data_IF_269671961540
#
_entry.id   IF_269671961540
#
_cell.length_a   1.000
_cell.length_b   1.000
_cell.length_c   1.000
_cell.angle_alpha   90.00
_cell.angle_beta   90.00
_cell.angle_gamma   90.00
#
_symmetry.space_group_name_H-M   'P 1'
#
loop_
_entity.id
_entity.type
_entity.pdbx_description
1 polymer ?
#
# COMPACT_ATOMS: atom_id res chain seq x y z
N UNK A 1 -20.07 13.02 -2.98
CA UNK A 1 -19.17 12.63 -1.16
C UNK A 1 -19.09 11.03 -0.64
N UNK A 2 -17.79 10.95 0.04
CA UNK A 2 -17.60 9.67 0.38
C UNK A 2 -18.71 8.84 1.60
N UNK A 3 -19.19 7.80 1.79
CA UNK A 3 -19.67 7.92 2.91
C UNK A 3 -19.39 7.52 3.95
N UNK A 4 -19.47 8.05 5.22
CA UNK A 4 -18.07 7.72 6.90
C UNK A 4 -18.32 5.97 6.63
N UNK A 5 -16.89 5.59 6.96
CA UNK A 5 -16.73 4.61 7.48
C UNK A 5 -18.09 3.91 8.29
N UNK A 6 -18.67 2.78 8.20
CA UNK A 6 -20.00 2.39 8.70
C UNK A 6 -19.41 1.87 10.15
N UNK A 7 -18.47 1.91 10.56
CA UNK A 7 -17.74 1.65 11.89
C UNK A 7 -16.54 2.56 12.35
N UNK A 8 -16.77 3.33 13.34
CA UNK A 8 -15.19 4.23 13.66
C UNK A 8 -14.76 2.92 14.89
N UNK A 9 -13.06 2.65 14.54
CA UNK A 9 -12.61 1.65 15.68
C UNK A 9 -11.91 2.29 16.52
N UNK A 10 -11.96 1.98 18.03
CA UNK A 10 -11.32 2.27 19.31
C UNK A 10 -9.75 2.02 18.70
N UNK A 11 -9.40 3.15 18.83
CA UNK A 11 -7.78 3.32 18.57
C UNK A 11 -7.10 3.10 20.40
N UNK A 12 -6.01 2.01 19.89
CA UNK A 12 -5.01 1.74 21.58
C UNK A 12 -4.00 1.77 21.51
N UNK A 13 -3.07 2.81 21.77
CA UNK A 13 -1.98 2.57 21.90
C UNK A 13 -1.40 1.64 23.17
N UNK A 14 -0.60 0.65 22.56
CA UNK A 14 0.27 -0.33 23.57
C UNK A 14 1.80 0.66 24.27
N UNK A 15 2.15 -0.14 25.15
CA UNK A 15 3.21 0.76 25.78
C UNK A 15 4.04 0.13 25.58
N UNK A 16 4.43 -0.89 24.71
CA UNK A 16 5.89 -1.56 23.94
C UNK A 16 6.51 -0.72 23.26
N UNK A 17 7.70 -1.28 23.24
CA UNK A 17 8.88 -1.02 22.26
C UNK A 17 8.43 -1.48 21.04
N UNK A 18 7.85 -2.45 20.85
CA UNK A 18 7.45 -3.17 19.47
C UNK A 18 6.75 -2.30 18.35
N UNK A 19 7.68 -2.22 17.05
CA UNK A 19 6.60 -1.66 15.82
C UNK A 19 5.57 -3.28 15.50
N UNK A 20 4.40 -2.85 15.26
CA UNK A 20 3.67 -3.82 15.07
C UNK A 20 2.08 -2.94 14.93
N UNK A 21 1.22 -3.10 13.76
CA UNK A 21 -0.38 -3.07 14.38
C UNK A 21 -1.16 -3.99 13.99
N UNK A 22 -2.04 -4.04 14.45
CA UNK A 22 -3.47 -4.76 13.88
C UNK A 22 -4.86 -4.03 14.34
N UNK A 23 -5.59 -5.01 13.18
CA UNK A 23 -6.92 -4.91 13.57
C UNK A 23 -7.50 -5.53 14.40
N UNK A 24 -8.64 -5.72 15.41
CA UNK A 24 -9.22 -6.45 15.80
C UNK A 24 -11.10 -6.85 16.15
N UNK A 25 -11.28 -7.66 15.71
CA UNK A 25 -13.05 -7.94 16.71
C UNK A 25 -13.30 -8.67 17.92
N UNK A 26 -13.32 -7.61 18.49
CA UNK A 26 -13.50 -7.97 19.85
C UNK A 26 -15.01 -7.44 20.72
N UNK A 27 -16.03 -8.70 20.90
CA UNK A 27 -17.34 -7.87 21.88
C UNK A 27 -18.37 -7.16 20.75
N UNK A 28 -18.30 -7.61 19.68
CA UNK A 28 -18.73 -6.97 18.36
C UNK A 28 -18.21 -5.58 18.09
N UNK A 29 -17.17 -5.17 18.31
CA UNK A 29 -16.49 -4.02 18.45
C UNK A 29 -15.77 -4.32 17.65
N UNK A 30 -14.85 -3.03 16.65
CA UNK A 30 -13.74 -3.22 15.75
C UNK A 30 -12.84 -2.25 16.83
N UNK A 31 -11.40 -2.89 16.86
CA UNK A 31 -10.51 -2.06 17.70
C UNK A 31 -9.08 -1.94 16.37
N UNK A 32 -8.77 -0.73 16.65
CA UNK A 32 -6.92 -0.73 16.40
C UNK A 32 -6.00 -0.59 17.33
N UNK A 33 -5.37 -1.61 17.35
CA UNK A 33 -4.47 -1.48 18.24
C UNK A 33 -2.68 -0.93 17.28
N UNK A 34 -1.71 -0.16 18.14
CA UNK A 34 -0.83 0.32 17.62
C UNK A 34 0.40 -0.05 18.48
N UNK A 35 1.13 -0.93 18.42
CA UNK A 35 2.57 -0.83 19.03
C UNK A 35 3.65 0.74 19.30
N UNK A 36 3.50 0.69 20.83
CA UNK A 36 4.07 1.80 21.23
C UNK A 36 5.67 1.98 20.17
N UNK A 37 6.51 1.26 19.28
CA UNK A 37 7.53 1.39 18.64
C UNK A 37 7.04 2.11 17.64
N UNK A 38 5.83 2.51 16.82
CA UNK A 38 5.61 2.61 15.61
C UNK A 38 5.79 3.38 15.09
N UNK A 39 5.62 5.04 16.19
CA UNK A 39 6.05 6.35 16.11
C UNK A 39 7.74 6.73 16.26
N UNK A 40 8.11 6.29 17.03
CA UNK A 40 9.48 6.43 17.18
C UNK A 40 10.47 6.31 16.34
N UNK A 41 9.59 4.55 15.33
CA UNK A 41 10.20 4.09 14.10
C UNK A 41 10.19 5.22 13.00
N UNK A 42 9.43 5.54 12.89
CA UNK A 42 8.83 7.07 11.53
C UNK A 42 9.87 7.98 12.16
N UNK A 43 9.54 8.74 13.39
CA UNK A 43 10.21 9.78 13.82
C UNK A 43 12.26 9.60 13.51
N UNK A 44 12.65 8.59 13.63
CA UNK A 44 13.55 8.35 13.10
C UNK A 44 14.02 8.08 11.83
N UNK A 45 12.95 7.41 10.75
CA UNK A 45 13.40 7.28 9.53
C UNK A 45 13.22 8.66 8.73
N UNK A 46 12.15 9.47 8.83
CA UNK A 46 11.97 10.72 8.58
C UNK A 46 13.25 11.52 9.04
N UNK A 47 13.46 11.54 10.60
CA UNK A 47 14.70 12.27 10.69
C UNK A 47 15.65 12.17 9.92
N UNK A 48 16.18 10.79 9.86
CA UNK A 48 17.66 10.43 8.86
C UNK A 48 17.17 10.90 7.45
N UNK A 49 15.97 10.79 7.20
CA UNK A 49 15.94 11.12 5.36
C UNK A 49 15.74 12.43 5.14
N UNK A 50 15.16 13.72 6.08
CA UNK A 50 15.52 14.71 6.19
C UNK A 50 16.65 15.56 6.46
N UNK A 51 17.46 14.82 7.05
CA UNK A 51 19.28 15.10 7.67
C UNK A 51 20.19 14.55 5.81
N UNK A 52 18.95 13.99 5.09
CA UNK A 52 20.27 13.15 4.02
C UNK A 52 19.83 14.44 2.81
N UNK A 53 20.70 14.91 2.34
CA UNK A 53 21.02 15.76 1.41
C UNK A 53 20.23 15.01 -0.48
N UNK A 54 20.95 13.93 -0.38
CA UNK A 54 20.32 12.80 -1.26
C UNK A 54 18.93 12.99 -1.33
N UNK A 55 18.36 12.74 -0.17
CA UNK A 55 16.93 12.82 -0.16
C UNK A 55 15.92 13.53 -0.45
N UNK A 56 16.79 14.60 0.14
CA UNK A 56 16.13 16.26 0.78
C UNK A 56 15.97 16.91 -0.94
N UNK A 57 16.71 17.21 -1.51
CA UNK A 57 17.45 17.46 -3.34
C UNK A 57 16.23 17.09 -4.19
N UNK A 58 16.06 15.20 -3.96
CA UNK A 58 15.10 15.04 -4.65
C UNK A 58 15.93 14.15 -6.38
N UNK A 59 15.13 13.78 -7.28
CA UNK A 59 15.85 13.78 -8.54
C UNK A 59 14.96 14.80 -8.98
N UNK A 60 15.50 15.85 -9.77
CA UNK A 60 14.94 17.01 -10.44
C UNK A 60 14.34 17.87 -10.08
N UNK A 61 13.59 17.63 -8.64
CA UNK A 61 12.63 18.35 -7.56
C UNK A 61 12.79 17.99 -6.31
N UNK A 62 12.93 19.28 -5.44
CA UNK A 62 13.14 18.82 -3.75
C UNK A 62 11.64 18.05 -3.65
N UNK A 63 11.47 17.41 -2.44
CA UNK A 63 10.28 16.34 -1.80
C UNK A 63 10.00 18.34 -0.89
N UNK A 64 8.80 18.19 -1.08
CA UNK A 64 8.10 19.79 -0.22
C UNK A 64 7.01 19.04 0.39
N UNK A 65 7.87 18.89 2.01
CA UNK A 65 7.51 18.50 2.93
C UNK A 65 7.47 18.76 4.31
N UNK A 66 7.08 18.60 5.67
CA UNK A 66 7.52 18.78 6.48
C UNK A 66 7.36 17.86 7.46
N UNK A 67 8.33 17.11 8.34
CA UNK A 67 8.58 16.05 9.10
C UNK A 67 7.49 15.65 9.93
N UNK A 68 6.54 16.77 10.45
CA UNK A 68 5.66 16.23 10.76
C UNK A 68 4.54 15.77 10.35
N UNK A 69 4.62 16.45 9.40
CA UNK A 69 3.20 16.05 8.30
C UNK A 69 3.89 14.56 7.51
N UNK A 70 5.37 14.60 7.11
CA UNK A 70 5.02 13.04 6.96
C UNK A 70 4.87 11.46 7.87
N UNK A 71 5.36 11.82 9.13
CA UNK A 71 4.88 11.56 10.14
C UNK A 71 3.50 10.94 10.04
N UNK A 72 2.54 12.31 10.22
CA UNK A 72 1.65 11.97 10.49
C UNK A 72 0.58 11.29 9.33
N UNK A 73 0.98 11.90 8.15
CA UNK A 73 0.12 11.13 6.71
C UNK A 73 0.62 10.02 6.90
N UNK A 74 2.02 9.36 7.36
CA UNK A 74 2.29 7.54 7.07
C UNK A 74 1.38 7.23 8.07
N UNK A 75 0.92 8.01 9.44
CA UNK A 75 0.46 7.19 10.44
C UNK A 75 -1.51 6.94 10.07
N UNK A 76 -1.56 8.33 9.33
CA UNK A 76 -3.12 8.12 8.45
C UNK A 76 -2.95 6.95 7.98
N UNK A 77 -2.07 6.72 6.77
CA UNK A 77 -2.33 5.76 6.13
C UNK A 77 -1.97 4.47 6.76
N UNK A 78 -1.54 4.09 7.57
CA UNK A 78 -1.81 3.21 8.32
C UNK A 78 -3.22 2.68 9.01
N UNK A 79 -3.65 3.60 9.61
CA UNK A 79 -4.78 3.34 10.14
C UNK A 79 -5.73 3.17 8.75
N UNK A 80 -5.91 4.14 7.91
CA UNK A 80 -6.87 3.43 6.77
C UNK A 80 -6.72 1.98 6.44
N UNK A 81 -5.19 2.05 6.53
CA UNK A 81 -5.35 0.57 6.00
C UNK A 81 -5.74 -0.74 6.80
N UNK A 82 -5.52 -0.62 7.93
CA UNK A 82 -6.18 -1.17 8.95
C UNK A 82 -8.07 -1.17 9.02
N UNK A 83 -8.03 -0.03 9.12
CA UNK A 83 -10.32 0.02 9.06
C UNK A 83 -10.40 -0.45 7.48
N UNK A 84 -9.37 -0.29 6.36
CA UNK A 84 -10.05 -1.13 5.01
C UNK A 84 -10.45 -2.85 5.21
N UNK A 85 -9.18 -3.21 6.11
CA UNK A 85 -9.25 -4.87 6.69
C UNK A 85 -10.51 -5.09 7.09
N UNK A 86 -11.21 -4.08 7.59
CA UNK A 86 -12.77 -4.16 8.18
C UNK A 86 -13.68 -3.89 7.07
N UNK A 87 -13.69 -3.06 6.52
CA UNK A 87 -14.70 -2.53 5.08
C UNK A 87 -14.81 -3.48 4.52
N UNK A 88 -14.06 -4.02 3.72
CA UNK A 88 -13.51 -5.64 2.91
C UNK A 88 -14.30 -6.41 3.06
N UNK A 89 -14.08 -7.08 5.04
CA UNK A 89 -14.92 -7.94 5.02
C UNK A 89 -13.76 -8.60 5.37
N UNK A 90 -12.14 -8.74 5.65
CA UNK A 90 -10.76 -9.36 5.65
C UNK A 90 -10.85 -10.71 6.40
N UNK A 91 -11.72 -10.30 7.78
CA UNK A 91 -11.88 -10.73 9.01
C UNK A 91 -12.82 -12.24 8.43
N UNK A 92 -13.58 -11.73 7.78
CA UNK A 92 -14.70 -12.92 7.06
C UNK A 92 -14.16 -14.22 6.23
N UNK A 93 -13.40 -13.45 5.79
CA UNK A 93 -12.54 -14.77 4.30
C UNK A 93 -11.64 -15.34 5.29
N UNK A 94 -10.91 -14.70 6.40
CA UNK A 94 -10.12 -15.57 7.03
C UNK A 94 -10.05 -16.33 7.65
N UNK A 95 -11.47 -16.37 8.82
CA UNK A 95 -11.94 -16.85 9.80
C UNK A 95 -11.19 -16.27 10.69
N UNK A 96 -11.02 -15.38 10.61
CA UNK A 96 -9.96 -14.59 11.99
C UNK A 96 -10.49 -13.37 12.29
N UNK A 97 -10.50 -13.35 13.93
CA UNK A 97 -11.20 -12.08 14.96
C UNK A 97 -9.72 -10.77 14.67
N UNK A 98 -8.45 -11.47 13.76
CA UNK A 98 -7.43 -10.76 13.90
C UNK A 98 -6.32 -10.64 12.59
N UNK A 99 -6.39 -9.33 12.59
CA UNK A 99 -4.99 -9.10 11.39
C UNK A 99 -4.31 -8.60 11.06
N UNK A 100 -3.10 -8.78 11.45
CA UNK A 100 -1.75 -7.70 12.05
C UNK A 100 -0.76 -7.88 10.51
N UNK A 101 -0.06 -6.48 10.62
CA UNK A 101 0.48 -5.86 9.86
C UNK A 101 1.86 -5.96 9.50
N UNK A 102 2.06 -7.29 11.16
CA UNK A 102 3.45 -7.78 11.21
C UNK A 102 3.59 -9.18 11.87
N UNK A 103 4.51 -9.75 11.76
CA UNK A 103 4.36 -11.06 12.24
C UNK A 103 4.50 -11.12 13.91
N UNK A 104 4.72 -10.39 14.28
CA UNK A 104 4.78 -9.80 16.04
C UNK A 104 3.53 -9.97 16.12
N UNK A 105 2.76 -8.90 15.44
CA UNK A 105 1.94 -8.51 15.91
C UNK A 105 0.41 -9.94 15.99
N UNK A 106 0.87 -11.03 15.01
CA UNK A 106 0.21 -12.17 15.09
C UNK A 106 0.41 -12.98 16.08
N UNK A 107 1.75 -13.00 16.98
CA UNK A 107 2.48 -13.93 17.60
C UNK A 107 2.02 -12.98 19.03
N UNK A 108 1.53 -11.85 19.33
CA UNK A 108 0.22 -11.35 20.28
C UNK A 108 -0.79 -11.54 20.09
N UNK A 109 -1.44 -12.08 19.25
CA UNK A 109 -2.67 -12.34 18.98
C UNK A 109 -3.14 -14.21 19.20
N UNK A 110 -2.00 -14.65 19.03
CA UNK A 110 -1.80 -16.14 19.45
C UNK A 110 -1.51 -16.35 21.08
N UNK A 111 -1.22 -15.48 21.27
CA UNK A 111 -1.70 -14.94 22.98
C UNK A 111 -2.63 -14.80 23.92
N UNK A 112 -3.19 -13.84 23.19
CA UNK A 112 -4.97 -13.10 23.51
C UNK A 112 -6.07 -13.80 23.45
N UNK A 113 -6.65 -14.64 22.73
CA UNK A 113 -7.32 -15.73 23.11
C UNK A 113 -8.12 -16.29 21.74
N UNK A 114 -9.02 -17.92 22.37
CA UNK A 114 -9.82 -18.18 22.16
C UNK A 114 -10.21 -17.97 20.60
N UNK A 115 -10.20 -19.73 19.94
CA UNK A 115 -10.01 -19.84 18.36
C UNK A 115 -12.19 -19.72 18.35
N UNK A 116 -11.97 -18.87 17.13
CA UNK A 116 -13.46 -18.88 16.50
C UNK A 116 -13.61 -19.89 16.03
N UNK A 117 -14.70 -20.74 15.28
CA UNK A 117 -14.97 -21.86 14.40
C UNK A 117 -14.38 -21.40 13.18
N UNK A 118 -13.54 -22.21 12.46
CA UNK A 118 -12.52 -22.62 11.26
C UNK A 118 -13.60 -22.89 10.13
N UNK A 119 -14.89 -23.01 10.48
CA UNK A 119 -16.04 -23.00 9.54
C UNK A 119 -16.23 -22.06 8.43
N UNK A 120 -15.63 -20.75 8.98
CA UNK A 120 -15.94 -19.67 8.06
C UNK A 120 -14.32 -19.41 6.83
N UNK A 121 -13.48 -20.22 6.66
CA UNK A 121 -12.64 -20.14 5.85
C UNK A 121 -13.30 -20.70 4.33
N UNK A 122 -13.62 -19.75 3.67
CA UNK A 122 -13.89 -20.32 2.51
C UNK A 122 -12.72 -20.81 1.48
N UNK A 123 -13.17 -22.06 0.43
CA UNK A 123 -12.31 -22.76 0.01
C UNK A 123 -12.14 -21.88 -1.42
N UNK A 124 -11.07 -21.16 -0.98
CA UNK A 124 -10.43 -20.45 -2.39
C UNK A 124 -9.74 -21.01 -3.76
N UNK A 125 -10.22 -22.28 -3.89
CA UNK A 125 -9.02 -23.22 -4.45
C UNK A 125 -8.43 -23.93 -4.01
N UNK A 126 -7.23 -24.32 -5.15
CA UNK A 126 -5.95 -24.67 -4.28
C UNK A 126 -4.73 -23.24 -4.26
N UNK A 127 -5.26 -22.13 -3.79
CA UNK A 127 -4.65 -20.80 -3.39
C UNK A 127 -3.84 -21.62 -2.51
N UNK A 128 -2.83 -21.53 -1.84
CA UNK A 128 -1.96 -21.30 -0.31
C UNK A 128 -2.31 -20.42 0.20
N UNK A 129 -2.54 -20.29 1.84
CA UNK A 129 -3.33 -19.71 2.63
C UNK A 129 -2.29 -18.20 2.54
N UNK A 130 -1.26 -18.56 2.46
CA UNK A 130 -0.20 -17.17 2.24
C UNK A 130 -0.17 -16.31 1.52
N UNK A 131 -0.69 -16.62 0.17
CA UNK A 131 -1.20 -15.87 -1.45
C UNK A 131 -1.96 -15.11 -1.10
N UNK A 132 -3.54 -15.47 -0.40
CA UNK A 132 -4.66 -15.53 -0.27
C UNK A 132 -4.55 -13.98 1.25
N UNK A 133 -3.80 -14.04 2.30
CA UNK A 133 -3.58 -13.61 3.07
C UNK A 133 -2.40 -11.81 2.22
N UNK A 134 -1.80 -12.37 1.31
CA UNK A 134 -0.77 -11.71 0.40
C UNK A 134 -2.11 -10.73 -0.21
N UNK A 135 -3.23 -10.97 -1.02
CA UNK A 135 -3.59 -10.73 -1.65
C UNK A 135 -4.66 -9.25 -0.86
N UNK A 136 -5.41 -9.73 0.41
CA UNK A 136 -5.85 -9.21 1.14
C UNK A 136 -4.87 -7.75 1.69
N UNK A 137 -4.26 -7.94 1.75
CA UNK A 137 -3.27 -6.57 2.24
C UNK A 137 -3.07 -6.07 0.80
N UNK A 138 -2.90 -6.26 -0.37
CA UNK A 138 -2.43 -5.62 -1.82
C UNK A 138 -4.25 -5.27 -1.54
N UNK A 139 -5.32 -5.51 -1.37
CA UNK A 139 -6.58 -4.88 -1.45
C UNK A 139 -6.33 -3.72 -0.18
N UNK A 140 -6.28 -3.61 0.90
CA UNK A 140 -6.23 -3.13 2.15
C UNK A 140 -4.95 -1.53 1.41
N UNK A 141 -3.89 -1.79 1.38
CA UNK A 141 -3.35 -1.31 0.75
C UNK A 141 -3.56 -0.03 -0.21
N UNK A 142 -4.29 -0.33 -1.20
CA UNK A 142 -5.35 0.02 -2.51
C UNK A 142 -6.43 1.11 -2.11
N UNK A 143 -7.01 0.55 -1.29
CA UNK A 143 -8.44 1.10 -1.10
C UNK A 143 -7.55 2.46 0.60
N UNK A 144 -7.01 2.11 0.96
CA UNK A 144 -6.26 2.65 2.41
C UNK A 144 -5.65 4.01 1.73
N UNK A 145 -4.87 3.78 0.32
CA UNK A 145 -3.77 4.96 0.01
C UNK A 145 -5.30 5.63 -1.23
N UNK A 146 -6.04 5.15 -1.28
CA UNK A 146 -6.64 6.29 -2.34
C UNK A 146 -7.41 7.29 -0.97
N UNK A 147 -8.01 6.37 -0.23
CA UNK A 147 -8.21 7.76 0.89
C UNK A 147 -7.10 8.73 1.16
N UNK A 148 -5.94 8.39 1.15
CA UNK A 148 -4.81 9.29 1.75
C UNK A 148 -4.65 10.28 0.39
N UNK A 149 -4.41 9.68 -1.04
CA UNK A 149 -3.76 10.45 -1.94
C UNK A 149 -4.84 11.62 -2.56
N UNK A 150 -5.89 11.33 -2.19
CA UNK A 150 -7.32 12.01 -2.09
C UNK A 150 -7.56 12.28 -4.01
N UNK A 151 -8.53 13.11 -4.51
CA UNK A 151 -8.86 13.48 -6.15
C UNK A 151 -7.67 14.05 -6.60
N UNK A 152 -7.15 13.66 -7.85
CA UNK A 152 -6.62 14.10 -8.68
C UNK A 152 -6.67 15.81 -8.93
N UNK A 153 -5.56 16.37 -8.55
CA UNK A 153 -5.69 18.33 -8.88
C UNK A 153 -4.08 18.67 -9.39
N UNK A 154 -3.84 19.65 -10.42
CA UNK A 154 -2.98 19.90 -10.84
C UNK A 154 -2.38 20.45 -9.69
N UNK A 155 -3.03 21.77 -8.62
CA UNK A 155 -2.66 22.48 -7.74
C UNK A 155 -1.80 21.45 -6.62
N UNK A 156 -2.24 20.24 -6.32
CA UNK A 156 -1.83 19.76 -4.96
C UNK A 156 -0.72 18.57 -5.33
N UNK A 157 0.12 18.61 -6.75
CA UNK A 157 1.21 17.72 -6.89
C UNK A 157 2.56 17.66 -5.88
N UNK A 158 2.46 18.63 -5.17
CA UNK A 158 3.65 18.60 -4.17
C UNK A 158 2.95 17.88 -3.25
N UNK A 159 1.81 17.83 -3.00
CA UNK A 159 1.43 17.34 -1.59
C UNK A 159 1.53 15.87 -2.03
N UNK A 160 0.90 15.35 -2.89
CA UNK A 160 0.37 14.24 -3.41
C UNK A 160 1.85 13.48 -3.62
N UNK A 161 3.20 14.61 -3.70
CA UNK A 161 4.30 13.40 -3.94
C UNK A 161 4.68 13.21 -2.35
N UNK A 162 4.31 14.41 -1.75
CA UNK A 162 4.15 14.11 -0.07
C UNK A 162 3.64 12.69 0.37
N UNK A 163 2.81 12.48 0.25
CA UNK A 163 1.95 11.65 0.22
C UNK A 163 2.51 10.37 -0.07
N UNK A 164 2.63 9.98 -0.97
CA UNK A 164 2.78 8.75 -1.78
C UNK A 164 4.58 8.23 -1.48
N UNK A 165 5.59 8.94 -0.68
CA UNK A 165 6.66 9.11 -0.22
C UNK A 165 6.45 8.38 1.21
N UNK A 166 5.24 9.14 2.25
CA UNK A 166 4.86 8.71 3.16
C UNK A 166 4.35 7.29 3.31
N UNK A 167 3.43 6.93 2.44
CA UNK A 167 2.92 5.56 1.80
C UNK A 167 4.08 4.62 1.91
N UNK A 168 4.97 4.74 0.94
CA UNK A 168 6.34 4.04 0.19
C UNK A 168 6.74 3.88 2.12
N UNK A 169 7.15 5.12 2.72
CA UNK A 169 7.57 4.69 4.48
C UNK A 169 7.47 3.63 4.96
N UNK A 170 5.93 3.53 5.13
CA UNK A 170 5.56 3.06 6.28
C UNK A 170 5.61 1.86 5.75
N UNK A 171 5.40 1.36 4.40
CA UNK A 171 5.49 -0.23 3.70
C UNK A 171 6.95 -0.62 3.86
N UNK A 172 7.70 0.11 4.10
CA UNK A 172 9.16 -0.43 4.14
C UNK A 172 9.43 -1.12 5.41
N UNK A 173 9.09 -0.01 6.28
CA UNK A 173 9.26 -0.38 7.74
C UNK A 173 8.56 -1.59 8.23
N UNK A 174 7.26 -1.88 7.42
CA UNK A 174 6.57 -3.16 8.13
C UNK A 174 7.45 -4.07 7.66
N UNK A 175 7.80 -4.30 6.24
CA UNK A 175 9.05 -5.44 5.56
C UNK A 175 9.88 -5.58 6.25
N UNK A 176 10.52 -4.11 6.81
CA UNK A 176 11.94 -4.37 8.04
C UNK A 176 11.79 -5.22 9.07
N UNK A 177 10.62 -4.85 9.72
CA UNK A 177 10.52 -5.17 10.65
C UNK A 177 9.93 -7.15 10.91
N UNK A 178 9.08 -7.12 9.79
CA UNK A 178 9.15 -8.81 9.14
C UNK A 178 10.22 -9.69 9.07
N UNK A 179 11.37 -9.04 8.40
CA UNK A 179 12.56 -9.81 7.84
C UNK A 179 13.29 -9.88 9.55
N UNK A 180 13.21 -9.65 10.39
CA UNK A 180 13.77 -9.43 11.86
C UNK A 180 13.06 -10.89 12.46
N UNK A 181 12.16 -11.35 11.99
CA UNK A 181 11.04 -12.57 12.99
C UNK A 181 11.13 -13.64 11.90
N UNK A 182 10.98 -13.24 10.30
CA UNK A 182 11.16 -14.68 9.57
C UNK A 182 12.72 -14.89 9.08
N UNK A 183 13.22 -15.68 9.66
CA UNK A 183 14.13 -16.91 9.71
C UNK A 183 13.74 -17.96 8.87
N UNK A 184 12.33 -18.55 9.33
CA UNK A 184 12.01 -19.83 8.28
C UNK A 184 10.61 -19.96 7.81
N UNK A 185 9.66 -18.22 7.24
CA UNK A 185 8.61 -18.67 7.31
C UNK A 185 8.42 -18.06 5.76
N UNK A 186 6.82 -18.40 5.70
CA UNK A 186 6.68 -18.02 4.42
C UNK A 186 5.89 -16.43 4.37
N UNK A 187 5.96 -15.32 4.34
CA UNK A 187 5.60 -13.80 4.75
C UNK A 187 4.19 -13.81 4.62
N UNK A 188 3.42 -13.43 5.13
CA UNK A 188 1.72 -13.09 4.93
C UNK A 188 1.50 -12.17 4.18
N UNK A 189 2.92 -10.78 3.90
CA UNK A 189 2.87 -9.52 3.38
C UNK A 189 3.57 -9.75 2.09
N UNK A 190 3.28 -9.15 0.90
CA UNK A 190 3.72 -8.76 0.00
C UNK A 190 4.75 -8.10 0.28
N UNK A 191 5.81 -8.14 -0.48
CA UNK A 191 6.82 -6.89 -0.76
C UNK A 191 6.94 -5.82 -0.69
N UNK A 192 7.34 -4.55 0.44
CA UNK A 192 7.00 -3.38 0.29
C UNK A 192 7.59 -3.10 -1.58
N UNK A 193 8.74 -3.23 -2.25
CA UNK A 193 8.16 -2.79 -3.68
C UNK A 193 7.13 -3.35 -4.61
N UNK A 194 6.68 -4.32 -3.99
CA UNK A 194 5.03 -5.07 -5.06
C UNK A 194 3.99 -4.23 -4.83
N UNK A 195 4.26 -4.08 -2.97
CA UNK A 195 2.88 -2.76 -2.62
C UNK A 195 3.31 -1.38 -2.81
N UNK A 196 4.62 -0.89 -3.83
CA UNK A 196 5.08 0.11 -4.36
C UNK A 196 4.57 0.63 -5.61
N UNK A 197 5.07 -1.01 -6.07
CA UNK A 197 4.70 -1.00 -7.84
C UNK A 197 3.07 -0.71 -7.92
N UNK A 198 2.16 -1.02 -7.13
CA UNK A 198 0.26 -0.94 -7.23
C UNK A 198 0.65 0.28 -6.87
N UNK A 199 1.36 1.10 -5.76
CA UNK A 199 1.05 2.61 -5.22
C UNK A 199 1.50 3.17 -6.53
N UNK A 200 2.60 3.18 -7.30
CA UNK A 200 3.04 4.20 -8.32
C UNK A 200 1.96 3.63 -9.42
N UNK A 201 1.91 2.46 -9.57
CA UNK A 201 0.62 2.30 -11.16
C UNK A 201 -0.27 2.14 -10.60
N UNK A 202 -1.14 2.65 -9.90
CA UNK A 202 -2.12 3.72 -9.52
C UNK A 202 -1.88 5.15 -9.79
N UNK A 203 -1.15 5.70 -9.16
CA UNK A 203 -0.28 7.29 -8.90
C UNK A 203 -0.45 7.32 -11.12
N UNK A 204 -0.03 6.49 -11.53
CA UNK A 204 0.09 6.92 -12.75
C UNK A 204 -0.88 6.94 -13.90
N UNK A 205 -2.12 6.32 -13.17
CA UNK A 205 -3.85 6.57 -13.49
C UNK A 205 -4.29 7.68 -13.42
N UNK A 206 -4.20 8.07 -11.78
CA UNK A 206 -4.61 9.34 -11.72
C UNK A 206 -5.16 10.57 -12.08
N UNK A 207 -4.40 11.23 -13.68
CA UNK A 207 -4.75 12.08 -14.50
C UNK A 207 -6.37 11.41 -15.63
N UNK A 208 -6.43 9.96 -14.87
CA UNK A 208 -7.24 9.73 -16.02
C UNK A 208 -8.86 9.66 -15.61
N UNK A 209 -8.02 9.32 -14.53
CA UNK A 209 -9.76 8.60 -13.11
C UNK A 209 -10.69 9.88 -13.29
N UNK A 210 -10.60 11.01 -13.16
CA UNK A 210 -11.95 12.00 -13.45
C UNK A 210 -12.45 11.97 -14.75
N UNK A 211 -11.66 11.57 -15.70
CA UNK A 211 -12.53 11.35 -17.36
C UNK A 211 -13.17 9.93 -17.19
N UNK A 212 -12.36 9.10 -16.49
CA UNK A 212 -12.61 7.48 -15.96
C UNK A 212 -14.57 7.67 -15.33
N UNK A 213 -14.37 8.26 -14.77
CA UNK A 213 -15.47 8.86 -13.53
C UNK A 213 -16.76 9.14 -14.20
N UNK A 214 -16.76 10.58 -14.67
CA UNK A 214 -17.16 10.48 -15.72
C UNK A 214 -17.83 9.86 -16.73
N UNK A 215 -17.53 9.30 -17.49
CA UNK A 215 -17.96 8.17 -18.50
C UNK A 215 -18.66 7.23 -17.37
N UNK A 216 -18.48 6.95 -16.50
CA UNK A 216 -18.90 5.59 -15.67
C UNK A 216 -20.99 6.52 -15.11
N UNK A 217 -20.23 7.51 -14.62
CA UNK A 217 -21.24 8.27 -14.29
C UNK A 217 -22.83 9.11 -15.10
N UNK A 218 -22.29 8.99 -16.75
CA UNK A 218 -23.12 9.01 -17.83
C UNK A 218 -23.80 7.92 -18.59
N UNK A 219 -22.90 6.60 -17.92
CA UNK A 219 -23.33 5.58 -18.84
C UNK A 219 -22.74 5.42 -19.93
N UNK A 220 -21.64 5.90 -20.36
CA UNK A 220 -20.94 6.17 -21.74
C UNK A 220 -20.17 4.39 -21.67
N UNK A 221 -20.24 4.27 -22.85
CA UNK A 221 -19.12 3.22 -23.08
C UNK A 221 -17.86 3.10 -23.47
N UNK A 222 -17.76 4.73 -23.41
CA UNK A 222 -15.81 5.41 -23.58
C UNK A 222 -16.03 6.27 -22.92
N UNK A 223 -14.33 6.52 -22.51
CA UNK A 223 -14.47 8.20 -22.12
C UNK A 223 -14.06 8.88 -23.49
N UNK A 224 -14.77 10.04 -23.35
CA UNK A 224 -15.14 11.15 -24.11
C UNK A 224 -13.42 11.96 -24.63
N UNK A 225 -13.02 11.62 -25.26
CA UNK A 225 -11.23 12.02 -26.17
C UNK A 225 -10.93 13.59 -24.78
N UNK A 226 -12.21 14.59 -24.94
CA UNK A 226 -12.04 15.76 -24.84
C UNK A 226 -12.29 15.97 -23.14
N UNK A 227 -12.68 15.21 -22.60
CA UNK A 227 -12.02 14.61 -21.01
C UNK A 227 -10.81 14.23 -20.72
N UNK A 228 -9.84 13.74 -21.40
CA UNK A 228 -8.15 13.05 -21.09
C UNK A 228 -7.98 14.81 -20.89
N UNK A 229 -6.63 14.17 -19.63
CA UNK A 229 -5.89 15.22 -19.72
C UNK A 229 -5.37 15.37 -20.96
N UNK A 230 -5.02 16.66 -20.69
CA UNK A 230 -3.87 16.81 -22.57
C UNK A 230 -2.36 16.06 -22.36
N UNK A 231 -1.98 16.09 -23.56
CA UNK A 231 -0.34 15.36 -23.25
C UNK A 231 0.84 16.39 -22.70
N UNK A 232 0.74 17.42 -22.65
CA UNK A 232 1.03 18.21 -21.45
C UNK A 232 0.90 18.45 -20.64
N UNK A 233 0.02 17.85 -20.00
CA UNK A 233 -0.05 17.59 -18.24
C UNK A 233 0.42 16.37 -18.23
N UNK A 234 0.13 15.48 -18.99
CA UNK A 234 -0.06 14.30 -18.64
C UNK A 234 2.17 14.35 -18.84
N UNK A 235 2.81 14.81 -19.24
CA UNK A 235 4.10 14.87 -19.42
C UNK A 235 4.68 15.68 -18.08
N UNK A 236 4.02 16.64 -17.60
CA UNK A 236 4.14 17.19 -16.60
C UNK A 236 4.22 16.60 -15.51
N UNK A 237 3.16 16.32 -15.00
CA UNK A 237 2.60 15.27 -14.10
C UNK A 237 3.72 13.56 -14.10
N UNK A 238 3.98 13.63 -15.47
CA UNK A 238 4.91 12.43 -14.99
C UNK A 238 6.63 12.90 -14.66
N UNK A 239 6.51 13.78 -15.17
CA UNK A 239 7.99 14.41 -14.83
C UNK A 239 8.06 15.02 -13.41
N UNK A 240 7.04 15.85 -13.10
CA UNK A 240 7.03 16.21 -11.39
C UNK A 240 6.50 15.80 -10.29
N UNK A 241 5.83 14.37 -10.83
CA UNK A 241 4.97 13.35 -9.70
C UNK A 241 5.96 12.01 -9.92
N UNK A 242 5.51 11.92 -10.76
CA UNK A 242 5.48 9.76 -10.69
C UNK A 242 7.19 9.13 -10.74
N UNK A 243 8.17 10.31 -11.69
CA UNK A 243 9.57 10.08 -11.75
C UNK A 243 10.03 10.37 -10.61
N UNK A 244 9.85 11.64 -9.82
CA UNK A 244 10.71 11.62 -8.53
C UNK A 244 10.15 10.78 -7.55
N UNK A 245 8.74 10.81 -6.98
CA UNK A 245 8.27 9.63 -6.51
C UNK A 245 8.91 8.28 -6.52
N UNK A 246 9.13 7.34 -7.29
CA UNK A 246 9.87 6.57 -7.90
C UNK A 246 11.26 6.80 -7.15
N UNK A 247 12.13 8.10 -7.54
CA UNK A 247 13.35 7.98 -6.65
C UNK A 247 12.94 8.22 -5.32
N UNK A 248 11.95 9.06 -4.81
CA UNK A 248 12.09 9.23 -3.35
C UNK A 248 11.75 7.79 -2.85
N UNK A 249 11.32 6.87 -3.11
CA UNK A 249 11.20 5.07 -2.62
C UNK A 249 12.33 4.94 -2.60
N UNK A 250 13.25 5.02 -4.01
CA UNK A 250 14.32 4.68 -3.83
C UNK A 250 15.34 4.99 -2.62
N UNK A 251 15.21 6.24 -2.49
CA UNK A 251 16.32 7.54 -1.64
C UNK A 251 15.82 6.78 -0.28
N UNK A 252 14.15 6.47 -0.08
CA UNK A 252 14.28 6.32 1.51
C UNK A 252 14.27 5.00 1.71
N UNK A 253 14.67 3.84 0.80
CA UNK A 253 14.69 2.32 0.83
C UNK A 253 16.07 2.71 1.55
N UNK A 254 17.21 3.84 0.81
CA UNK A 254 18.47 3.82 0.85
C UNK A 254 18.82 4.46 2.53
N UNK A 255 17.90 5.43 2.78
CA UNK A 255 18.04 6.27 3.86
C UNK A 255 17.60 4.93 5.23
N UNK A 256 16.86 4.18 4.98
CA UNK A 256 16.38 3.22 6.06
C UNK A 256 17.15 1.88 5.98
N UNK A 257 18.49 1.97 5.32
CA UNK A 257 19.10 1.15 5.29
C UNK A 257 18.22 0.02 4.52
N UNK A 258 17.50 -0.26 3.84
CA UNK A 258 16.40 -1.02 3.30
C UNK A 258 17.27 -1.70 1.77
N UNK A 259 18.61 -1.79 1.71
CA UNK A 259 19.07 -2.87 0.56
C UNK A 259 18.22 -3.67 -0.13
N UNK A 260 17.47 -4.81 0.23
CA UNK A 260 16.89 -5.95 -0.17
C UNK A 260 15.65 -5.07 -0.96
N UNK A 261 14.91 -4.04 -0.06
CA UNK A 261 13.55 -3.14 -0.85
C UNK A 261 14.00 -2.25 -2.19
N UNK A 262 15.48 -1.91 -1.93
CA UNK A 262 15.74 -1.09 -3.28
C UNK A 262 16.52 -2.09 -4.92
N UNK A 263 17.02 -3.27 -4.18
CA UNK A 263 16.90 -3.70 -5.48
C UNK A 263 15.85 -4.65 -5.87
N UNK A 264 14.75 -5.04 -5.23
CA UNK A 264 13.22 -5.23 -5.42
C UNK A 264 12.85 -4.33 -6.22
N UNK A 265 12.87 -3.18 -6.03
CA UNK A 265 12.47 -1.76 -7.00
C UNK A 265 13.28 -1.77 -8.31
N UNK A 266 13.96 -2.60 -8.46
CA UNK A 266 14.96 -2.14 -9.49
C UNK A 266 15.61 -0.56 -9.99
N UNK A 267 15.94 -1.05 -11.70
CA UNK A 267 16.26 0.47 -12.18
C UNK A 267 15.14 0.87 -13.08
N UNK A 268 15.13 2.33 -12.72
CA UNK A 268 13.24 3.35 -12.93
C UNK A 268 13.40 2.82 -14.18
N UNK A 269 13.79 2.52 -15.63
CA UNK A 269 13.87 1.73 -16.86
C UNK A 269 12.78 0.72 -17.01
N UNK A 270 13.15 0.06 -15.88
CA UNK A 270 12.77 -1.72 -16.09
C UNK A 270 11.16 -1.29 -15.15
N UNK A 271 11.32 -0.25 -13.98
CA UNK A 271 10.06 -1.03 -12.83
C UNK A 271 8.91 0.12 -14.21
N UNK A 272 9.16 1.20 -14.75
CA UNK A 272 7.98 1.82 -15.85
C UNK A 272 8.21 0.82 -17.01
N UNK A 273 8.71 0.54 -17.23
CA UNK A 273 8.21 -0.51 -18.51
C UNK A 273 7.14 -1.61 -17.56
N UNK A 274 7.42 -2.40 -16.39
CA UNK A 274 6.73 -3.71 -15.91
C UNK A 274 5.16 -2.77 -15.30
N UNK A 275 4.90 -1.88 -15.20
CA UNK A 275 4.35 -0.74 -14.78
C UNK A 275 3.18 -0.52 -16.18
N UNK A 276 3.74 -0.31 -17.85
CA UNK A 276 2.78 -0.02 -19.30
C UNK A 276 2.87 -1.46 -18.91
N UNK A 277 3.26 -2.96 -19.16
CA UNK A 277 2.79 -3.96 -19.21
C UNK A 277 1.65 -4.38 -18.09
N UNK A 278 1.58 -4.31 -17.09
CA UNK A 278 0.65 -4.56 -16.36
C UNK A 278 -0.31 -3.43 -16.59
N UNK A 279 -0.42 -2.16 -17.18
CA UNK A 279 -1.73 -1.22 -17.17
C UNK A 279 -2.34 -2.03 -18.64
N UNK A 280 -2.01 -2.88 -19.62
CA UNK A 280 -2.66 -3.44 -20.34
C UNK A 280 -3.18 -4.88 -20.19
N UNK A 281 -2.90 -5.03 -18.86
CA UNK A 281 -4.18 -6.37 -18.22
C UNK A 281 -3.76 -7.47 -19.39
N UNK A 282 -3.00 -7.87 -20.04
CA UNK A 282 -2.72 -9.10 -20.76
C UNK A 282 -1.70 -10.32 -19.62
N UNK A 283 -2.79 -11.05 -19.39
CA UNK A 283 -1.88 -12.03 -18.42
C UNK A 283 -1.01 -12.56 -18.69
N UNK A 284 -0.69 -12.89 -20.36
CA UNK A 284 0.71 -13.66 -21.64
C UNK A 284 1.87 -12.60 -21.27
N UNK A 285 1.61 -11.39 -21.24
CA UNK A 285 2.64 -10.14 -21.27
C UNK A 285 3.13 -10.21 -20.09
N UNK A 286 2.52 -10.93 -18.57
CA UNK A 286 3.56 -10.73 -17.40
C UNK A 286 4.78 -11.51 -17.37
N UNK A 287 4.72 -12.62 -18.47
CA UNK A 287 6.02 -12.94 -18.32
C UNK A 287 7.19 -12.51 -18.96
N UNK A 288 7.25 -11.24 -19.27
CA UNK A 288 8.17 -10.33 -19.63
C UNK A 288 8.27 -9.24 -18.34
N UNK A 289 7.62 -9.71 -17.50
CA UNK A 289 8.00 -8.61 -16.37
C UNK A 289 9.69 -8.94 -16.02
N UNK A 290 9.86 -7.70 -15.17
CA UNK A 290 11.59 -7.37 -14.98
C UNK A 290 12.09 -7.46 -13.19
N UNK A 291 11.32 -6.82 -12.34
CA UNK A 291 11.41 -6.40 -11.24
C UNK A 291 10.85 -7.10 -10.21
N UNK A 292 11.17 -7.47 -9.14
CA UNK A 292 10.62 -8.46 -7.93
C UNK A 292 9.75 -7.92 -7.69
N UNK A 293 9.00 -6.56 -7.52
CA UNK A 293 7.91 -6.00 -7.13
C UNK A 293 6.48 -6.00 -8.22
N UNK A 294 7.11 -6.37 -9.32
CA UNK A 294 6.11 -6.32 -10.30
C UNK A 294 5.69 -8.09 -10.40
N UNK A 295 6.99 -8.37 -10.56
CA UNK A 295 6.62 -10.32 -10.94
C UNK A 295 5.87 -11.07 -9.92
N UNK A 296 5.93 -10.25 -8.52
CA UNK A 296 4.90 -10.56 -7.43
C UNK A 296 3.99 -10.37 -7.32
N UNK A 297 3.46 -9.12 -7.83
CA UNK A 297 2.12 -8.31 -7.94
C UNK A 297 1.33 -8.92 -9.33
N UNK A 298 2.11 -9.82 -10.52
CA UNK A 298 1.52 -10.29 -11.20
C UNK A 298 1.07 -11.66 -11.06
N UNK A 299 1.76 -12.27 -10.08
CA UNK A 299 1.14 -13.64 -9.58
C UNK A 299 -0.16 -13.25 -8.42
N UNK A 300 -0.07 -12.41 -7.42
CA UNK A 300 -1.29 -11.75 -6.95
C UNK A 300 -2.28 -11.58 -7.77
N UNK A 301 -2.04 -10.47 -8.22
CA UNK A 301 -3.37 -9.85 -9.19
C UNK A 301 -4.28 -10.74 -9.68
N UNK A 302 -3.61 -12.45 -10.46
CA UNK A 302 -4.67 -13.12 -10.93
C UNK A 302 -5.20 -14.36 -9.50
N UNK A 303 -4.82 -13.83 -8.33
CA UNK A 303 -5.41 -14.82 -6.87
C UNK A 303 -6.53 -14.12 -6.92
N UNK A 304 -5.92 -12.68 -6.73
CA UNK A 304 -6.96 -12.02 -6.46
C UNK A 304 -8.18 -11.33 -7.05
N UNK A 305 -8.17 -11.33 -8.57
CA UNK A 305 -9.48 -11.60 -9.48
C UNK A 305 -10.23 -12.36 -9.06
N UNK A 306 -9.56 -13.96 -8.59
CA UNK A 306 -10.57 -15.03 -8.26
C UNK A 306 -11.26 -14.61 -6.76
N UNK A 307 -10.64 -13.93 -5.65
CA UNK A 307 -11.20 -13.97 -4.61
C UNK A 307 -12.30 -12.84 -4.65
N UNK A 308 -12.56 -11.97 -5.55
CA UNK A 308 -13.07 -11.01 -6.19
C UNK A 308 -14.76 -11.53 -6.62
N UNK A 309 -14.57 -12.46 -7.70
CA UNK A 309 -15.35 -13.20 -8.44
C UNK A 309 -16.15 -14.11 -7.57
N UNK A 310 -15.83 -14.77 -6.63
CA UNK A 310 -16.49 -15.04 -5.59
C UNK A 310 -17.08 -15.04 -4.32
N UNK A 311 -16.87 -13.47 -4.60
CA UNK A 311 -18.00 -12.65 -3.76
C UNK A 311 -18.87 -11.72 -4.09
N UNK A 312 -18.89 -11.15 -5.59
CA UNK A 312 -20.25 -10.63 -6.41
C UNK A 312 -21.33 -11.40 -6.52
#
# INVERSE_FOLDING_TARGET
>A
MGQPFPRVPELDLHSDADFWALAELEGGGFAIRVGGGVVPMLERLWGDAFSDEDFTEGVSLPLVADKVDAIHVSLVWLIFHEMQHFELGHFDLIGSSIISETERGKAFSLASRGSISSERVKNFGDAPQFLIEQCLELQADHDGAELVLDAYSTDEWPSLRARIAAISAMMMLIEREDAKLVEQAQSSHPKAATRIFQLLGHVMEMPLIPAQRKAILNGADAIDPADLPSDAEQSAFNREVVIPAFFDAVNLARVAGAQSIRQDLGEAGAFFQDVQIAKIGDVDAFESLQTVGAKQWAELVVINEQLKADHS
#
